data_IF_244821037172
#
_entry.id   IF_244821037172
#
_cell.length_a   1.000
_cell.length_b   1.000
_cell.length_c   1.000
_cell.angle_alpha   90.00
_cell.angle_beta   90.00
_cell.angle_gamma   90.00
#
_symmetry.space_group_name_H-M   'P 1'
#
loop_
_entity.id
_entity.type
_entity.pdbx_description
1 polymer ?
#
# COMPACT_ATOMS: atom_id res chain seq x y z
N UNK A 1 -7.20 -22.90 -28.72
CA UNK A 1 -7.69 -22.00 -27.90
C UNK A 1 -6.47 -20.87 -28.24
N UNK A 2 -7.33 -19.74 -29.00
CA UNK A 2 -6.72 -18.78 -29.28
C UNK A 2 -6.12 -17.75 -28.06
N UNK A 3 -4.80 -17.81 -27.76
CA UNK A 3 -4.84 -17.31 -26.60
C UNK A 3 -4.51 -15.24 -26.94
N UNK A 4 -5.22 -15.06 -26.46
CA UNK A 4 -5.74 -13.35 -26.60
C UNK A 4 -3.96 -12.91 -26.04
N UNK A 5 -3.05 -13.13 -27.57
CA UNK A 5 -1.83 -12.24 -26.84
C UNK A 5 -1.81 -11.04 -27.69
N UNK A 6 -2.72 -10.08 -27.61
CA UNK A 6 -2.33 -8.90 -28.16
C UNK A 6 -1.78 -8.39 -27.34
N UNK A 7 -0.42 -7.74 -28.05
CA UNK A 7 0.36 -7.42 -26.46
C UNK A 7 0.43 -5.96 -25.78
N UNK A 8 -0.67 -5.31 -26.78
CA UNK A 8 -1.23 -4.14 -25.99
C UNK A 8 -2.74 -4.37 -25.37
N UNK A 9 -2.75 -4.39 -23.96
CA UNK A 9 -4.14 -4.62 -22.95
C UNK A 9 -5.35 -3.77 -23.81
N UNK A 10 -4.58 -2.46 -23.61
CA UNK A 10 -5.93 -1.44 -24.77
C UNK A 10 -6.39 -2.10 -25.78
N UNK A 11 -6.35 -3.02 -26.47
CA UNK A 11 -6.96 -2.96 -27.99
C UNK A 11 -7.93 -4.74 -27.40
N UNK A 12 -8.23 -5.05 -26.31
CA UNK A 12 -8.93 -5.67 -25.49
C UNK A 12 -9.71 -5.62 -24.25
N UNK A 13 -11.12 -5.75 -24.54
CA UNK A 13 -12.35 -4.59 -24.09
C UNK A 13 -12.08 -6.09 -22.64
N UNK A 14 -12.19 -7.06 -23.25
CA UNK A 14 -11.96 -8.46 -21.38
C UNK A 14 -11.33 -8.09 -21.11
N UNK A 15 -9.47 -7.89 -21.44
CA UNK A 15 -8.87 -7.80 -20.36
C UNK A 15 -8.68 -6.66 -19.96
N UNK A 16 -9.21 -5.32 -20.53
CA UNK A 16 -9.50 -4.14 -19.91
C UNK A 16 -10.64 -3.96 -18.76
N UNK A 17 -11.51 -4.80 -19.06
CA UNK A 17 -12.60 -4.32 -18.02
C UNK A 17 -12.10 -5.43 -16.52
N UNK A 18 -11.24 -6.09 -17.10
CA UNK A 18 -10.46 -7.54 -16.13
C UNK A 18 -9.31 -7.15 -14.90
N UNK A 19 -9.11 -5.93 -15.82
CA UNK A 19 -7.91 -5.19 -15.14
C UNK A 19 -8.49 -3.75 -14.16
N UNK A 20 -9.75 -3.01 -14.73
CA UNK A 20 -10.74 -2.42 -14.15
C UNK A 20 -11.60 -2.37 -13.27
N UNK A 21 -11.82 -4.33 -12.60
CA UNK A 21 -12.05 -4.33 -11.80
C UNK A 21 -11.40 -4.99 -10.80
N UNK A 22 -10.32 -5.85 -11.30
CA UNK A 22 -9.18 -5.79 -10.22
C UNK A 22 -8.59 -4.56 -9.51
N UNK A 23 -8.36 -3.63 -10.21
CA UNK A 23 -7.98 -2.19 -9.63
C UNK A 23 -8.75 -1.31 -8.50
N UNK A 24 -9.91 -1.75 -8.79
CA UNK A 24 -10.86 -1.29 -8.02
C UNK A 24 -10.96 -2.06 -6.98
N UNK A 25 -11.37 -3.74 -6.89
CA UNK A 25 -11.09 -4.42 -5.75
C UNK A 25 -10.06 -4.04 -4.92
N UNK A 26 -8.64 -4.19 -5.21
CA UNK A 26 -7.34 -3.18 -4.83
C UNK A 26 -7.65 -2.13 -4.27
N UNK A 27 -8.33 -1.01 -4.92
CA UNK A 27 -8.46 -0.23 -4.08
C UNK A 27 -9.79 -0.04 -2.61
N UNK A 28 -11.02 -1.02 -3.01
CA UNK A 28 -11.55 -1.16 -1.93
C UNK A 28 -10.48 -1.87 -1.23
N UNK A 29 -9.76 -3.18 -1.01
CA UNK A 29 -8.57 -3.38 -0.09
C UNK A 29 -8.13 -2.59 0.36
N UNK A 30 -7.45 -1.73 0.07
CA UNK A 30 -6.67 -0.72 0.53
C UNK A 30 -7.33 0.11 1.67
N UNK A 31 -8.36 0.35 1.37
CA UNK A 31 -9.52 1.49 1.82
C UNK A 31 -10.24 0.61 3.31
N UNK A 32 -10.45 -0.81 2.67
CA UNK A 32 -10.53 -1.60 4.56
C UNK A 32 -9.31 -1.69 5.43
N UNK A 33 -8.27 -2.28 4.71
CA UNK A 33 -7.42 -2.60 5.13
C UNK A 33 -6.91 -0.71 6.35
N UNK A 34 -6.93 -0.09 5.68
CA UNK A 34 -6.53 1.44 6.37
C UNK A 34 -7.58 1.41 7.70
N UNK A 35 -9.11 1.21 7.14
CA UNK A 35 -10.35 1.92 8.12
C UNK A 35 -10.05 0.67 9.47
N UNK A 36 -9.61 -0.72 9.40
CA UNK A 36 -9.50 -1.57 10.16
C UNK A 36 -8.24 -1.08 10.95
N UNK A 37 -7.20 -0.45 10.78
CA UNK A 37 -5.85 -0.11 11.34
C UNK A 37 -6.39 1.27 11.89
N UNK A 38 -7.46 1.70 11.97
CA UNK A 38 -7.90 3.12 12.40
C UNK A 38 -8.45 2.42 13.40
N UNK A 39 -9.39 2.06 13.25
CA UNK A 39 -9.96 0.94 14.57
C UNK A 39 -9.41 0.74 15.39
N UNK A 40 -8.49 -0.34 14.84
CA UNK A 40 -7.85 -0.89 15.94
C UNK A 40 -6.79 -0.35 16.56
N UNK A 41 -6.24 0.91 16.12
CA UNK A 41 -4.90 2.10 16.62
C UNK A 41 -5.37 3.13 16.55
N UNK A 42 -6.81 3.30 16.83
CA UNK A 42 -7.47 4.75 17.22
C UNK A 42 -7.45 6.03 16.29
N UNK A 43 -7.77 6.98 15.73
CA UNK A 43 -8.03 8.07 15.48
C UNK A 43 -6.94 9.10 15.25
N UNK A 44 -6.52 8.85 16.67
CA UNK A 44 -5.46 10.22 16.61
C UNK A 44 -4.19 9.90 17.26
N UNK A 45 -3.16 10.45 17.31
CA UNK A 45 -1.85 10.18 17.40
C UNK A 45 -1.63 9.64 19.05
N UNK A 46 -2.48 10.26 20.27
CA UNK A 46 -2.31 9.92 21.18
C UNK A 46 -2.94 8.82 21.56
N UNK A 47 -4.31 8.11 21.05
CA UNK A 47 -4.56 6.73 20.69
C UNK A 47 -3.70 6.01 20.44
N UNK A 48 -3.01 5.95 19.26
CA UNK A 48 -2.13 5.31 18.78
C UNK A 48 -0.97 5.25 19.76
N UNK A 49 -0.40 5.96 20.36
CA UNK A 49 0.73 5.77 21.10
C UNK A 49 0.22 5.42 22.44
N UNK A 50 -0.86 4.94 23.40
CA UNK A 50 -1.77 4.24 24.00
C UNK A 50 -1.86 3.33 23.70
N UNK A 51 -2.31 2.81 22.64
CA UNK A 51 -2.53 1.64 21.90
C UNK A 51 -1.48 1.04 21.77
N UNK A 52 -0.17 1.69 21.91
CA UNK A 52 0.82 0.75 21.61
C UNK A 52 1.97 0.61 22.49
N UNK A 53 1.56 1.23 23.53
CA UNK A 53 2.69 1.44 24.81
C UNK A 53 1.85 0.85 25.52
N UNK A 54 0.02 0.51 25.87
CA UNK A 54 -0.62 0.21 26.97
C UNK A 54 -1.09 1.67 27.54
N UNK A 55 -1.99 1.54 28.05
CA UNK A 55 -2.61 3.03 28.83
C UNK A 55 -3.24 1.96 29.89
N UNK A 56 -2.21 2.01 31.51
CA UNK A 56 -2.95 1.65 32.55
C UNK A 56 -4.32 2.51 33.03
N UNK A 57 -4.51 3.32 32.49
CA UNK A 57 -6.07 4.10 33.04
C UNK A 57 -7.05 3.34 32.13
N UNK A 58 -6.74 2.71 31.56
CA UNK A 58 -7.83 1.75 30.06
C UNK A 58 -7.61 0.57 29.95
N UNK A 59 -7.01 0.02 31.43
CA UNK A 59 -6.22 -1.51 31.09
C UNK A 59 -5.67 -1.88 29.74
N UNK A 60 -5.10 -1.17 28.53
CA UNK A 60 -4.67 -1.54 27.66
C UNK A 60 -3.31 -2.41 27.80
N UNK A 61 -3.12 -3.42 27.38
CA UNK A 61 -1.94 -3.93 27.22
C UNK A 61 -1.28 -3.48 26.12
N UNK A 62 0.32 -3.51 26.42
CA UNK A 62 1.04 -2.89 25.87
C UNK A 62 1.38 -4.07 24.37
N UNK A 63 1.22 -3.83 22.99
CA UNK A 63 1.49 -4.43 22.07
C UNK A 63 3.01 -4.69 22.09
N UNK A 64 3.49 -6.05 22.01
CA UNK A 64 4.75 -6.56 22.13
C UNK A 64 5.22 -6.13 20.95
N UNK A 65 6.50 -5.41 21.16
CA UNK A 65 7.70 -5.80 19.61
C UNK A 65 7.22 -6.75 18.75
N UNK A 66 7.56 -7.67 19.36
CA UNK A 66 7.55 -9.06 18.15
C UNK A 66 6.20 -8.68 17.48
N UNK A 67 5.00 -8.88 18.03
CA UNK A 67 3.94 -8.68 17.36
C UNK A 67 3.59 -7.28 16.28
N UNK A 68 4.46 -6.27 16.61
CA UNK A 68 4.65 -5.31 15.84
C UNK A 68 5.15 -5.46 14.74
N UNK A 69 6.33 -6.60 14.86
CA UNK A 69 7.28 -6.66 13.96
C UNK A 69 6.95 -7.80 12.81
N UNK A 70 5.86 -8.65 13.19
CA UNK A 70 4.89 -9.39 12.89
C UNK A 70 4.19 -9.02 11.96
N UNK A 71 3.72 -8.14 12.64
CA UNK A 71 2.59 -7.27 11.72
C UNK A 71 3.17 -6.18 10.38
N UNK A 72 4.20 -5.66 10.46
CA UNK A 72 5.06 -4.78 9.85
C UNK A 72 4.81 -5.96 8.65
N UNK A 73 6.28 -7.09 8.75
CA UNK A 73 6.26 -8.18 7.80
C UNK A 73 5.18 -8.66 6.76
N UNK A 74 4.10 -8.93 7.93
CA UNK A 74 3.07 -9.34 6.96
C UNK A 74 2.44 -7.95 6.11
N UNK A 75 2.25 -6.89 6.32
CA UNK A 75 1.93 -6.08 5.75
C UNK A 75 2.70 -5.23 4.64
N UNK A 76 4.05 -5.70 4.44
CA UNK A 76 5.00 -5.49 3.75
C UNK A 76 5.10 -6.22 2.16
N UNK A 77 4.81 -7.54 3.20
CA UNK A 77 4.60 -8.95 1.92
C UNK A 77 3.66 -8.75 1.08
N UNK A 78 2.50 -8.34 1.96
CA UNK A 78 1.08 -8.08 1.00
C UNK A 78 1.45 -6.51 -0.15
N UNK A 79 2.11 -5.64 0.55
CA UNK A 79 2.58 -4.61 -0.47
C UNK A 79 3.36 -4.68 -1.31
N UNK A 80 4.39 -5.63 -1.00
CA UNK A 80 4.74 -6.02 -2.41
C UNK A 80 4.47 -7.00 -3.52
N UNK A 81 3.69 -7.95 -3.08
CA UNK A 81 2.73 -8.53 -4.07
C UNK A 81 1.66 -7.56 -4.99
N UNK A 82 1.26 -6.47 -4.63
CA UNK A 82 0.72 -5.36 -5.26
C UNK A 82 1.08 -4.65 -5.95
N UNK A 83 2.09 -4.43 -5.18
CA UNK A 83 3.14 -3.17 -5.80
C UNK A 83 3.63 -3.92 -7.26
N UNK A 84 4.15 -5.53 -6.91
CA UNK A 84 4.54 -6.34 -8.43
C UNK A 84 3.56 -6.20 -9.70
N UNK A 85 2.17 -6.25 -8.81
CA UNK A 85 0.98 -6.45 -9.95
C UNK A 85 0.65 -4.90 -10.53
N UNK A 86 0.33 -4.17 -10.29
CA UNK A 86 0.73 -2.46 -10.64
C UNK A 86 1.85 -2.37 -11.67
N UNK A 87 2.97 -2.86 -11.17
CA UNK A 87 4.40 -2.65 -11.93
C UNK A 87 4.19 -3.18 -13.53
N UNK A 88 3.78 -4.37 -13.16
CA UNK A 88 3.35 -5.57 -14.52
C UNK A 88 2.39 -4.44 -15.21
N UNK A 89 1.16 -3.53 -14.75
CA UNK A 89 0.11 -2.93 -15.66
C UNK A 89 0.98 -1.92 -15.73
N UNK A 90 1.64 -1.40 -15.25
CA UNK A 90 2.48 0.17 -15.59
C UNK A 90 2.79 -0.07 -16.95
N UNK A 91 3.92 -1.11 -16.33
CA UNK A 91 5.06 -1.67 -17.32
C UNK A 91 4.67 -1.67 -19.06
N UNK A 92 3.26 -2.61 -19.17
CA UNK A 92 2.50 -2.87 -20.22
C UNK A 92 2.24 -1.64 -21.33
N UNK A 93 1.71 -0.74 -20.15
CA UNK A 93 1.17 0.43 -20.36
C UNK A 93 2.23 1.79 -20.66
N UNK A 94 3.89 1.43 -20.85
CA UNK A 94 4.48 2.23 -20.85
C UNK A 94 4.26 3.70 -20.58
N UNK A 95 4.02 3.52 -18.90
CA UNK A 95 4.30 4.66 -17.83
C UNK A 95 5.32 5.33 -18.08
N UNK A 96 5.86 6.74 -18.35
CA UNK A 96 6.80 7.08 -18.02
C UNK A 96 7.66 7.67 -16.55
N UNK A 97 6.08 7.42 -15.85
CA UNK A 97 6.85 7.82 -14.44
C UNK A 97 6.72 6.19 -13.31
N UNK A 98 7.20 5.47 -14.21
CA UNK A 98 7.56 4.10 -13.94
C UNK A 98 8.69 4.47 -12.42
N UNK A 99 10.15 4.92 -12.85
CA UNK A 99 10.59 4.88 -12.09
C UNK A 99 10.78 5.53 -11.00
N UNK A 100 10.15 6.56 -10.60
CA UNK A 100 9.45 7.77 -9.91
C UNK A 100 8.51 7.15 -9.09
N UNK A 101 7.70 6.12 -9.67
CA UNK A 101 6.87 5.13 -9.08
C UNK A 101 7.49 4.19 -7.87
N UNK A 102 8.40 3.53 -8.48
CA UNK A 102 9.53 2.35 -8.13
C UNK A 102 10.42 3.05 -7.12
N UNK A 103 10.86 3.82 -6.90
CA UNK A 103 11.88 4.83 -6.35
C UNK A 103 11.32 5.07 -4.82
N UNK A 104 9.88 5.60 -4.91
CA UNK A 104 8.92 6.43 -4.02
C UNK A 104 8.55 5.19 -2.93
N UNK A 105 8.36 3.90 -4.13
CA UNK A 105 7.58 3.50 -3.05
C UNK A 105 8.51 2.05 -1.91
N UNK A 106 9.82 2.20 -2.89
CA UNK A 106 10.66 1.36 -2.18
C UNK A 106 11.33 1.84 -1.15
N UNK A 107 11.48 3.43 -1.27
CA UNK A 107 12.15 4.05 -0.06
C UNK A 107 10.80 4.20 0.75
N UNK A 108 9.90 4.07 0.33
CA UNK A 108 8.62 4.61 1.21
C UNK A 108 8.40 2.90 2.42
N UNK A 109 8.79 1.60 2.09
CA UNK A 109 9.32 0.93 2.81
C UNK A 109 10.13 0.37 3.22
N UNK A 110 11.52 1.28 2.70
CA UNK A 110 12.58 1.14 3.63
C UNK A 110 12.56 1.28 4.60
N UNK A 111 11.87 2.74 4.49
CA UNK A 111 11.43 3.97 5.86
C UNK A 111 10.62 3.14 7.37
N UNK A 112 9.94 2.46 6.56
CA UNK A 112 9.05 2.07 7.58
C UNK A 112 9.50 0.88 8.11
N UNK A 113 10.81 0.09 8.06
CA UNK A 113 11.62 -0.68 8.46
C UNK A 113 12.63 -0.21 9.38
N UNK A 114 13.14 0.79 8.79
CA UNK A 114 14.31 2.03 9.88
C UNK A 114 13.57 2.71 10.54
N UNK A 115 12.10 2.55 10.91
CA UNK A 115 11.42 3.74 11.61
C UNK A 115 10.71 2.68 12.66
N UNK A 116 10.68 1.24 12.46
CA UNK A 116 10.16 0.17 13.15
C UNK A 116 11.54 -0.16 14.22
N UNK A 117 12.74 0.11 13.87
CA UNK A 117 13.88 -0.50 14.34
C UNK A 117 14.61 1.07 15.15
N UNK A 118 14.27 2.18 14.96
CA UNK A 118 14.19 3.51 15.59
C UNK A 118 13.16 3.45 16.93
N UNK A 119 11.91 3.01 16.51
CA UNK A 119 10.80 2.95 17.34
C UNK A 119 11.25 2.11 18.57
N UNK A 120 12.15 1.23 18.49
CA UNK A 120 12.24 0.49 19.74
C UNK A 120 12.95 1.44 20.62
N UNK A 121 13.92 2.54 20.33
CA UNK A 121 14.96 3.60 21.71
C UNK A 121 14.07 5.04 21.53
N UNK A 122 13.46 5.37 20.68
CA UNK A 122 12.53 6.79 20.37
C UNK A 122 10.73 6.36 19.96
N UNK A 123 10.61 7.93 20.18
CA UNK A 123 8.94 8.40 19.88
C UNK A 123 8.73 8.51 18.30
N UNK A 124 8.94 7.94 17.49
CA UNK A 124 8.68 7.82 16.22
C UNK A 124 8.01 6.65 15.55
N UNK A 125 6.67 6.45 16.53
CA UNK A 125 6.14 5.46 15.86
C UNK A 125 4.65 6.49 15.19
N UNK A 126 4.94 7.77 15.22
CA UNK A 126 4.01 8.43 14.45
C UNK A 126 4.26 8.50 12.68
N UNK A 127 5.62 8.34 12.56
CA UNK A 127 6.39 8.68 11.20
C UNK A 127 5.88 6.99 10.86
N UNK A 128 6.59 6.07 11.46
CA UNK A 128 5.88 4.68 11.00
C UNK A 128 5.03 4.58 10.23
N UNK A 129 3.21 4.92 11.04
CA UNK A 129 2.18 4.82 10.38
C UNK A 129 2.35 6.21 8.93
N UNK A 130 3.47 7.48 9.15
CA UNK A 130 3.54 8.15 8.09
C UNK A 130 3.93 7.49 7.00
N UNK A 131 4.28 6.62 7.11
CA UNK A 131 5.49 5.88 5.84
C UNK A 131 4.31 4.93 5.23
N UNK A 132 3.67 4.33 6.04
CA UNK A 132 2.67 3.16 5.56
C UNK A 132 1.83 3.53 5.25
N UNK A 133 1.21 5.10 5.06
CA UNK A 133 0.25 5.94 4.89
C UNK A 133 0.60 6.16 3.25
N UNK A 134 2.06 6.68 3.34
CA UNK A 134 2.90 7.20 1.97
C UNK A 134 2.58 6.27 1.18
N UNK A 135 2.99 4.90 1.50
CA UNK A 135 3.21 3.89 0.65
C UNK A 135 1.81 4.08 -0.04
N UNK A 136 0.89 3.87 0.53
CA UNK A 136 -0.52 3.28 0.31
C UNK A 136 -1.38 4.81 -0.40
N UNK A 137 -0.62 5.66 -0.56
CA UNK A 137 -1.33 7.16 -1.33
C UNK A 137 -0.50 6.62 -2.94
N UNK A 138 0.70 6.42 -2.53
CA UNK A 138 2.10 5.97 -3.87
C UNK A 138 1.13 5.08 -5.03
N UNK A 139 0.54 4.14 -4.14
CA UNK A 139 0.02 2.58 -4.84
C UNK A 139 -1.39 3.41 -5.82
N UNK A 140 -2.53 4.07 -4.82
CA UNK A 140 -4.11 4.42 -4.89
C UNK A 140 -2.92 5.61 -6.24
N UNK A 141 -2.44 6.26 -6.39
CA UNK A 141 -2.10 7.05 -7.44
C UNK A 141 -1.06 6.44 -8.68
N UNK A 142 -0.48 5.13 -8.61
CA UNK A 142 -0.37 4.20 -9.28
C UNK A 142 -1.67 4.23 -10.24
N UNK A 143 -2.59 3.18 -9.21
CA UNK A 143 -3.87 3.00 -9.99
C UNK A 143 -4.29 3.62 -10.62
N UNK A 144 -5.00 5.23 -9.97
CA UNK A 144 -5.35 6.23 -10.80
C UNK A 144 -4.42 6.35 -12.06
N UNK A 145 -3.05 6.30 -12.61
CA UNK A 145 -2.54 6.73 -13.39
C UNK A 145 -2.74 5.61 -14.70
N UNK A 146 -2.90 4.23 -14.20
CA UNK A 146 -3.44 3.23 -14.92
C UNK A 146 -4.77 3.13 -15.56
N UNK A 147 -5.73 3.43 -14.72
CA UNK A 147 -7.17 4.09 -14.74
C UNK A 147 -6.81 5.20 -16.15
N UNK A 148 -6.47 6.20 -15.57
CA UNK A 148 -6.02 7.01 -16.63
C UNK A 148 -5.69 6.64 -17.93
N UNK A 149 -4.95 5.95 -18.03
CA UNK A 149 -3.96 5.43 -19.33
C UNK A 149 -4.75 4.24 -20.33
N UNK A 150 -5.71 3.84 -19.67
CA UNK A 150 -6.34 2.17 -19.83
C UNK A 150 -7.56 3.08 -20.33
N UNK A 151 -8.36 4.08 -20.06
CA UNK A 151 -9.45 4.74 -20.83
C UNK A 151 -9.32 5.57 -20.95
N UNK A 152 -8.45 6.60 -21.10
CA UNK A 152 -8.42 8.10 -21.97
C UNK A 152 -7.38 8.32 -22.92
N UNK A 153 -6.14 7.49 -23.02
CA UNK A 153 -4.87 7.60 -23.63
C UNK A 153 -5.07 6.34 -24.75
N UNK A 154 -5.85 7.14 -25.75
CA UNK A 154 -5.85 5.54 -26.85
C UNK A 154 -4.50 6.62 -27.73
N UNK A 155 -3.33 6.39 -27.94
CA UNK A 155 -2.50 6.45 -28.69
C UNK A 155 -1.77 5.36 -29.12
#
# INVERSE_FOLDING_TARGET
MKFFISNDIRKNDTLKTVITLFLFCLVFYIGLDFYLKLEYFGFSIDELINTIRGDEEYFLDPVSFKDLVEMIHIHSFFALIYFAMILGIMFRLKTRLILFFIVVSVLSLLCSYILLLLSTHYDVFVYLVGSYVLFNIVIIFGIFMIMVKLWFLRV
#
